data_IF_384753985002
#
_entry.id   IF_384753985002
#
_cell.length_a   1.000
_cell.length_b   1.000
_cell.length_c   1.000
_cell.angle_alpha   90.00
_cell.angle_beta   90.00
_cell.angle_gamma   90.00
#
_symmetry.space_group_name_H-M   'P 1'
#
loop_
_entity.id
_entity.type
_entity.pdbx_description
1 polymer ?
#
# COMPACT_ATOMS: atom_id res chain seq x y z
N UNK A 1 -9.03 -43.45 -5.75
CA UNK A 1 -7.65 -43.26 -6.84
C UNK A 1 -8.47 -41.75 -7.45
N UNK A 2 -7.91 -40.54 -7.45
CA UNK A 2 -8.13 -39.77 -8.06
C UNK A 2 -7.10 -39.31 -8.58
N UNK A 3 -6.62 -39.06 -10.08
CA UNK A 3 -5.53 -38.87 -10.71
C UNK A 3 -5.15 -37.54 -11.05
N UNK A 4 -3.49 -37.59 -10.77
CA UNK A 4 -2.55 -36.24 -11.00
C UNK A 4 -3.57 -34.75 -11.98
N UNK A 5 -3.01 -33.76 -12.22
CA UNK A 5 -1.96 -32.86 -12.26
C UNK A 5 -2.54 -31.44 -12.27
N UNK A 6 -1.98 -30.40 -11.37
CA UNK A 6 -0.56 -29.74 -11.55
C UNK A 6 -0.79 -28.27 -11.98
N UNK A 7 -1.67 -27.62 -11.29
CA UNK A 7 -0.89 -25.92 -11.31
C UNK A 7 -1.02 -25.34 -9.85
N UNK A 8 -0.44 -25.53 -9.62
CA UNK A 8 -0.86 -24.40 -7.67
C UNK A 8 -0.65 -22.73 -8.55
N UNK A 9 -2.05 -22.25 -8.38
CA UNK A 9 -1.87 -21.14 -8.33
C UNK A 9 -0.99 -20.33 -7.37
N UNK A 10 0.02 -20.05 -7.87
CA UNK A 10 0.91 -19.23 -6.74
C UNK A 10 0.77 -18.02 -6.54
N UNK A 11 -0.20 -17.96 -5.23
CA UNK A 11 -0.57 -16.81 -4.99
C UNK A 11 -0.03 -15.60 -5.49
N UNK A 12 -0.82 -14.76 -6.31
CA UNK A 12 0.16 -13.84 -7.10
C UNK A 12 0.13 -12.67 -6.12
N UNK A 13 1.48 -12.89 -4.93
CA UNK A 13 1.76 -11.97 -4.12
C UNK A 13 1.41 -10.38 -4.61
N UNK A 14 0.72 -9.97 -4.17
CA UNK A 14 0.69 -8.18 -4.16
C UNK A 14 1.95 -7.64 -5.00
N UNK A 15 1.34 -7.25 -6.08
CA UNK A 15 2.43 -6.64 -7.51
C UNK A 15 3.65 -5.54 -6.22
N UNK A 16 4.33 -6.34 -6.47
CA UNK A 16 5.01 -4.72 -6.06
C UNK A 16 5.49 -3.64 -6.96
N UNK A 17 4.26 -2.73 -6.70
CA UNK A 17 3.80 -1.44 -7.66
C UNK A 17 2.97 -0.78 -7.11
N UNK A 18 2.46 0.35 -7.65
CA UNK A 18 1.31 1.10 -7.43
C UNK A 18 -0.07 0.05 -7.35
N UNK A 19 -0.82 -0.32 -6.51
CA UNK A 19 -2.20 -1.16 -6.56
C UNK A 19 -3.56 -0.01 -7.42
N UNK A 20 -3.01 0.87 -8.18
CA UNK A 20 -3.82 1.91 -8.67
C UNK A 20 -3.08 2.41 -10.05
N UNK A 21 -3.94 3.04 -11.05
CA UNK A 21 -3.65 3.75 -12.18
C UNK A 21 -4.49 5.49 -11.90
N UNK A 22 -4.57 6.38 -12.68
CA UNK A 22 -5.06 7.73 -13.26
C UNK A 22 -4.92 7.79 -14.12
N UNK A 23 -5.79 8.08 -14.74
CA UNK A 23 -5.55 8.75 -15.97
C UNK A 23 -5.11 10.03 -16.66
N UNK A 24 -4.74 10.12 -17.88
CA UNK A 24 -4.23 11.90 -17.86
C UNK A 24 -5.15 12.63 -17.56
N UNK A 25 -6.16 12.57 -17.45
CA UNK A 25 -7.19 13.62 -17.57
C UNK A 25 -7.73 14.10 -15.82
N UNK A 26 -7.58 12.80 -14.99
CA UNK A 26 -7.71 12.99 -13.59
C UNK A 26 -9.31 12.94 -13.92
N UNK A 27 -9.90 12.10 -14.82
CA UNK A 27 -11.68 11.91 -14.30
C UNK A 27 -11.67 10.44 -13.73
N UNK A 28 -10.86 9.41 -14.15
CA UNK A 28 -10.90 7.47 -13.82
C UNK A 28 -9.52 7.69 -13.09
N UNK A 29 -9.84 6.71 -12.25
CA UNK A 29 -9.27 6.45 -11.10
C UNK A 29 -9.05 4.77 -11.12
N UNK A 30 -8.49 3.86 -11.43
CA UNK A 30 -8.36 2.51 -10.92
C UNK A 30 -7.91 1.85 -10.01
N UNK A 31 -8.26 0.96 -9.58
CA UNK A 31 -7.56 0.42 -8.30
C UNK A 31 -7.57 -1.01 -8.33
N UNK A 32 -6.94 -2.10 -8.21
CA UNK A 32 -6.74 -3.52 -7.60
C UNK A 32 -7.39 -4.02 -6.52
N UNK A 33 -8.74 -4.27 -6.36
CA UNK A 33 -9.37 -4.88 -5.36
C UNK A 33 -8.30 -6.47 -4.73
N UNK A 34 -7.79 -6.26 -3.44
CA UNK A 34 -7.24 -7.43 -3.33
C UNK A 34 -8.17 -8.76 -2.98
N UNK A 35 -7.57 -9.48 -3.45
CA UNK A 35 -8.59 -11.09 -3.46
C UNK A 35 -8.71 -11.75 -2.06
N UNK A 36 -7.55 -11.30 -1.02
CA UNK A 36 -8.01 -11.32 0.41
C UNK A 36 -8.19 -9.80 1.15
N UNK A 37 -8.93 -9.62 2.40
CA UNK A 37 -9.33 -8.41 2.55
C UNK A 37 -7.51 -8.05 3.35
N UNK A 38 -6.57 -7.27 2.76
CA UNK A 38 -5.47 -6.73 3.50
C UNK A 38 -6.35 -6.01 4.42
N UNK A 39 -7.36 -5.79 5.21
CA UNK A 39 -8.03 -4.29 6.05
C UNK A 39 -6.71 -4.95 7.50
N UNK A 40 -5.53 -5.73 7.49
CA UNK A 40 -4.74 -5.93 8.34
C UNK A 40 -4.06 -3.54 7.83
N UNK A 41 -4.61 -2.88 7.31
CA UNK A 41 -3.62 -1.60 7.68
C UNK A 41 -4.52 -0.83 8.76
N UNK A 42 -4.25 -1.00 10.13
CA UNK A 42 -4.89 -0.84 11.09
C UNK A 42 -4.68 0.65 11.27
N UNK A 43 -4.42 1.32 11.11
CA UNK A 43 -4.13 2.78 10.97
C UNK A 43 -3.15 3.46 9.81
N UNK A 44 -3.59 4.35 9.50
CA UNK A 44 -2.96 5.52 8.64
C UNK A 44 -2.78 6.85 9.19
N UNK A 45 -1.30 7.10 9.10
CA UNK A 45 -0.72 8.59 9.88
C UNK A 45 -0.65 9.24 8.67
N UNK A 46 -1.77 10.42 8.66
CA UNK A 46 -1.09 11.42 7.85
C UNK A 46 -0.74 12.99 8.51
N UNK A 47 0.60 13.02 7.55
CA UNK A 47 1.30 14.09 8.60
C UNK A 47 1.03 15.49 7.89
N UNK A 48 0.55 16.08 8.18
CA UNK A 48 0.30 17.44 7.39
C UNK A 48 1.40 18.49 7.59
N UNK A 49 2.02 19.38 6.93
CA UNK A 49 3.31 19.90 7.03
C UNK A 49 4.60 19.61 8.25
N UNK A 50 4.75 18.33 7.14
CA UNK A 50 5.79 17.53 7.26
C UNK A 50 7.15 18.28 8.21
N UNK A 51 7.64 19.56 7.84
CA UNK A 51 8.58 20.43 8.13
C UNK A 51 8.58 20.93 9.52
N UNK A 52 7.61 21.51 9.92
CA UNK A 52 6.86 21.77 11.12
C UNK A 52 7.09 20.06 12.39
N UNK A 53 6.37 19.75 11.61
CA UNK A 53 6.27 18.27 12.29
C UNK A 53 7.88 17.49 13.06
N UNK A 54 8.35 17.84 12.07
CA UNK A 54 10.11 17.15 12.24
C UNK A 54 10.42 18.47 13.20
N UNK A 55 10.54 19.82 13.00
CA UNK A 55 11.31 20.56 14.01
C UNK A 55 10.64 20.72 15.59
N UNK A 56 9.44 20.04 15.66
CA UNK A 56 8.84 19.29 17.13
C UNK A 56 9.36 18.57 17.74
N UNK A 57 9.83 17.30 16.71
CA UNK A 57 10.29 16.45 17.35
C UNK A 57 11.72 16.26 17.15
N UNK A 58 12.59 17.18 16.85
CA UNK A 58 13.92 17.26 16.43
C UNK A 58 14.53 17.18 17.95
N UNK A 59 15.29 16.53 18.40
CA UNK A 59 16.02 17.26 19.26
C UNK A 59 16.45 18.58 19.90
N UNK A 60 15.77 19.39 20.70
CA UNK A 60 17.02 20.98 20.79
C UNK A 60 17.98 20.45 21.73
N UNK A 61 19.39 20.43 20.73
CA UNK A 61 20.84 20.48 21.09
C UNK A 61 20.90 20.72 22.62
N UNK A 62 21.38 20.60 23.69
CA UNK A 62 21.58 21.41 24.83
C UNK A 62 23.22 21.32 24.46
N UNK A 63 24.12 22.27 23.95
CA UNK A 63 25.43 22.16 24.90
C UNK A 63 25.13 22.78 26.09
#
# INVERSE_FOLDING_TARGET
>A
MPNRIGTEFKEVSNVSGLSYDVAPDGQRFLVLQPEHDDSEARELHVVLNWFDELQRLAPTGKE
#
